data_IF_152274421112
#
_entry.id   IF_152274421112
#
_cell.length_a   1.000
_cell.length_b   1.000
_cell.length_c   1.000
_cell.angle_alpha   90.00
_cell.angle_beta   90.00
_cell.angle_gamma   90.00
#
_symmetry.space_group_name_H-M   'P 1'
#
loop_
_entity.id
_entity.type
_entity.pdbx_description
1 polymer ?
#
# COMPACT_ATOMS: atom_id res chain seq x y z
N UNK A 1 19.83 -8.08 -0.42
CA UNK A 1 20.40 -9.47 -0.91
C UNK A 1 21.31 -9.11 -2.18
N UNK A 2 22.72 -10.24 -1.98
CA UNK A 2 23.91 -10.19 -2.84
C UNK A 2 24.13 -11.59 -3.57
N UNK A 3 24.30 -10.90 -4.95
CA UNK A 3 24.67 -12.07 -6.23
C UNK A 3 23.46 -12.14 -6.61
N UNK A 4 23.50 -12.42 -7.93
CA UNK A 4 22.50 -13.10 -8.94
C UNK A 4 21.28 -14.23 -8.67
N UNK A 5 20.33 -14.00 -8.27
CA UNK A 5 19.22 -14.61 -7.58
C UNK A 5 18.33 -15.01 -9.00
N UNK A 6 17.25 -15.65 -9.21
CA UNK A 6 16.17 -16.20 -9.72
C UNK A 6 15.08 -14.87 -8.59
N UNK A 7 13.66 -14.56 -9.68
CA UNK A 7 12.96 -13.84 -8.75
C UNK A 7 12.20 -14.48 -7.53
N UNK A 8 11.70 -15.88 -7.12
CA UNK A 8 11.28 -16.13 -6.19
C UNK A 8 12.41 -15.64 -4.78
N UNK A 9 13.67 -16.03 -5.23
CA UNK A 9 14.36 -15.24 -3.79
C UNK A 9 14.69 -14.25 -3.94
N UNK A 10 14.03 -13.01 -4.74
CA UNK A 10 14.51 -11.78 -4.57
C UNK A 10 12.69 -11.12 -3.78
N UNK A 11 12.95 -10.19 -3.47
CA UNK A 11 11.89 -9.50 -2.34
C UNK A 11 11.17 -8.56 -3.64
N UNK A 12 9.69 -9.63 -3.32
CA UNK A 12 8.44 -9.18 -3.91
C UNK A 12 7.84 -8.46 -2.67
N UNK A 13 7.54 -7.43 -3.26
CA UNK A 13 6.75 -6.27 -2.61
C UNK A 13 5.46 -6.54 -2.38
N UNK A 14 4.68 -6.53 -1.16
CA UNK A 14 3.67 -7.16 -0.69
C UNK A 14 2.62 -6.27 -0.78
N UNK A 15 2.18 -6.80 -2.20
CA UNK A 15 0.72 -5.54 -2.99
C UNK A 15 -0.42 -6.57 -2.48
N UNK A 16 -1.52 -5.96 -2.43
CA UNK A 16 -2.91 -6.59 -1.80
C UNK A 16 -3.81 -6.60 -3.49
N UNK A 17 -4.23 -7.35 -3.72
CA UNK A 17 -5.89 -7.89 -4.47
C UNK A 17 -7.04 -8.04 -3.87
N UNK A 18 -6.99 -8.01 -2.56
CA UNK A 18 -8.43 -7.99 -1.78
C UNK A 18 -9.05 -6.69 -1.65
N UNK A 19 -10.46 -6.40 -1.42
CA UNK A 19 -10.83 -5.64 -1.34
C UNK A 19 -11.28 -5.53 0.71
N UNK A 20 -10.24 -5.90 0.96
CA UNK A 20 -10.11 -6.01 2.75
C UNK A 20 -8.72 -5.36 2.95
N UNK A 21 -8.67 -4.23 4.15
CA UNK A 21 -7.69 -3.54 3.96
C UNK A 21 -6.51 -4.13 4.57
N UNK A 22 -5.26 -4.22 4.70
CA UNK A 22 -4.13 -4.77 5.48
C UNK A 22 -3.15 -3.51 5.66
N UNK A 23 -2.91 -3.52 7.13
CA UNK A 23 -1.68 -2.80 7.38
C UNK A 23 -0.42 -2.65 6.59
N UNK A 24 0.04 -3.76 6.73
CA UNK A 24 1.44 -4.68 6.29
C UNK A 24 1.70 -4.88 4.76
N UNK A 25 0.76 -4.64 4.11
CA UNK A 25 0.98 -4.31 2.72
C UNK A 25 0.09 -3.27 1.98
N UNK A 26 1.19 -3.34 0.74
CA UNK A 26 0.62 -2.05 -0.44
C UNK A 26 -0.70 -2.52 -0.52
N UNK A 27 -1.99 -1.71 -0.50
CA UNK A 27 -3.28 -1.79 -0.52
C UNK A 27 -3.49 -1.45 -2.46
N UNK A 28 -2.82 -0.60 -2.57
CA UNK A 28 -3.30 -0.04 -3.82
C UNK A 28 -2.18 -1.21 -5.16
N UNK A 29 -1.32 -1.23 -4.70
CA UNK A 29 -0.32 -2.11 -5.39
C UNK A 29 -0.85 -3.44 -5.52
N UNK A 30 -0.41 -4.36 -7.07
CA UNK A 30 -0.55 -5.19 -7.23
C UNK A 30 0.25 -6.32 -6.82
N UNK A 31 -0.12 -7.41 -6.66
CA UNK A 31 0.98 -8.62 -6.40
C UNK A 31 1.82 -8.72 -7.47
N UNK A 32 2.88 -9.19 -7.06
CA UNK A 32 4.07 -9.27 -8.02
C UNK A 32 4.55 -8.03 -8.75
N UNK A 33 3.63 -6.94 -8.96
CA UNK A 33 3.74 -5.91 -9.31
C UNK A 33 5.40 -5.46 -9.71
N UNK A 34 6.12 -5.47 -7.99
CA UNK A 34 7.59 -4.70 -7.85
C UNK A 34 8.36 -5.92 -7.10
N UNK A 35 9.70 -5.80 -7.57
CA UNK A 35 10.75 -7.07 -7.05
C UNK A 35 11.82 -6.17 -7.27
N UNK A 36 12.86 -6.16 -5.92
CA UNK A 36 14.20 -5.49 -5.52
C UNK A 36 14.89 -6.37 -5.07
N UNK A 37 15.95 -6.26 -5.05
CA UNK A 37 17.19 -6.78 -4.43
C UNK A 37 17.94 -5.74 -3.21
N UNK A 38 17.54 -4.83 -3.65
CA UNK A 38 18.08 -3.39 -2.50
C UNK A 38 16.51 -2.75 -2.08
N UNK A 39 16.12 -2.76 -1.29
CA UNK A 39 14.97 -2.14 -0.84
C UNK A 39 15.02 -1.06 0.64
N UNK A 40 14.14 0.01 0.67
CA UNK A 40 13.41 0.35 2.22
C UNK A 40 12.71 0.89 2.19
N UNK A 41 11.61 0.34 2.57
CA UNK A 41 10.16 0.57 3.41
C UNK A 41 9.81 1.65 4.34
N UNK A 42 8.51 2.12 4.29
CA UNK A 42 8.50 3.18 5.32
C UNK A 42 6.86 2.69 5.75
N UNK A 43 5.74 2.45 6.48
CA UNK A 43 4.50 2.17 6.61
C UNK A 43 4.54 3.18 7.94
N UNK A 44 3.92 3.87 7.85
CA UNK A 44 3.04 4.83 8.73
C UNK A 44 1.90 4.98 9.24
N UNK A 45 0.86 5.27 10.49
CA UNK A 45 -0.11 5.29 10.77
C UNK A 45 -0.27 5.79 11.94
N UNK A 46 -1.04 6.94 11.73
CA UNK A 46 -1.35 8.10 12.53
C UNK A 46 -3.08 8.05 13.16
N UNK A 47 -3.17 8.23 14.37
CA UNK A 47 -4.86 8.30 14.60
C UNK A 47 -4.81 9.69 14.94
N UNK A 48 -5.75 10.80 14.53
CA UNK A 48 -6.04 11.62 15.19
C UNK A 48 -7.41 11.58 16.04
N UNK A 49 -7.91 10.53 16.56
CA UNK A 49 -8.62 9.87 17.17
C UNK A 49 -10.37 11.21 17.30
N UNK A 50 -11.11 11.79 17.63
CA UNK A 50 -11.95 12.09 17.27
C UNK A 50 -12.16 13.70 16.76
N UNK A 51 -11.08 13.90 16.74
CA UNK A 51 -10.45 15.32 16.29
C UNK A 51 -11.62 16.15 15.42
N UNK A 52 -12.18 15.35 14.15
CA UNK A 52 -13.37 15.79 13.38
C UNK A 52 -14.92 15.61 13.78
N UNK A 53 -15.17 14.69 14.46
CA UNK A 53 -16.52 14.19 15.02
C UNK A 53 -17.29 14.89 16.24
N UNK A 54 -15.86 15.52 17.08
CA UNK A 54 -16.30 16.50 18.06
C UNK A 54 -17.29 17.65 17.70
N UNK A 55 -17.64 18.09 16.80
CA UNK A 55 -17.98 19.45 17.13
C UNK A 55 -19.95 18.95 16.50
N UNK A 56 -20.21 17.38 15.85
CA UNK A 56 -21.47 16.95 15.25
C UNK A 56 -22.11 16.29 16.41
N UNK A 57 -22.79 16.54 17.29
CA UNK A 57 -23.61 16.18 18.08
C UNK A 57 -24.19 14.86 18.16
N UNK A 58 -24.77 14.33 16.38
CA UNK A 58 -25.15 13.32 16.54
C UNK A 58 -23.79 12.17 16.06
N UNK A 59 -22.61 12.28 15.54
CA UNK A 59 -21.37 11.78 15.62
C UNK A 59 -20.66 11.57 16.54
N UNK A 60 -20.89 12.46 17.51
CA UNK A 60 -20.12 12.14 19.05
C UNK A 60 -20.35 11.54 19.64
N UNK A 61 -22.35 10.78 19.44
CA UNK A 61 -22.51 9.67 19.86
C UNK A 61 -21.99 8.34 20.19
N UNK A 62 -21.31 8.54 18.03
CA UNK A 62 -20.59 7.26 17.54
C UNK A 62 -19.40 7.02 17.74
N UNK A 63 -18.86 8.15 18.42
CA UNK A 63 -17.28 7.79 19.13
C UNK A 63 -16.36 7.57 17.76
N UNK A 64 -16.62 8.05 16.59
CA UNK A 64 -16.34 7.39 15.20
C UNK A 64 -14.56 8.59 16.03
N UNK A 65 -13.55 7.80 15.13
CA UNK A 65 -12.09 7.98 15.05
C UNK A 65 -11.22 8.03 13.68
N UNK A 66 -11.10 9.44 13.12
CA UNK A 66 -10.73 9.30 11.96
C UNK A 66 -8.92 8.98 12.04
N UNK A 67 -8.25 9.00 11.03
CA UNK A 67 -6.95 8.15 11.28
C UNK A 67 -6.47 8.48 9.83
N UNK A 68 -5.11 8.58 9.42
CA UNK A 68 -4.61 8.89 8.18
C UNK A 68 -3.15 7.68 8.33
N UNK A 69 -2.70 7.06 7.31
CA UNK A 69 -1.55 6.00 7.06
C UNK A 69 -0.68 6.82 5.43
N UNK A 70 -0.18 6.39 5.56
CA UNK A 70 1.24 6.56 4.67
C UNK A 70 2.21 5.68 4.68
N UNK A 71 2.21 5.24 3.30
CA UNK A 71 3.30 3.96 2.77
C UNK A 71 4.11 4.36 1.63
N UNK A 72 5.22 4.00 1.95
CA UNK A 72 6.26 4.24 1.10
C UNK A 72 7.18 3.10 0.67
N UNK A 73 7.49 2.93 -0.59
CA UNK A 73 8.92 1.79 -1.09
C UNK A 73 9.38 2.86 -1.99
N UNK A 74 10.72 2.26 -1.47
CA UNK A 74 12.03 2.42 -3.03
C UNK A 74 12.84 1.77 -3.18
N UNK A 75 13.21 1.41 -4.15
CA UNK A 75 14.35 -0.04 -3.82
C UNK A 75 14.67 -0.05 -5.63
N UNK A 76 15.95 -0.97 -5.83
CA UNK A 76 16.60 -0.96 -7.04
C UNK A 76 16.47 -2.36 -7.36
N UNK A 77 16.61 -2.89 -8.47
CA UNK A 77 17.24 -4.04 -9.09
C UNK A 77 18.21 -3.77 -9.74
N UNK A 78 19.57 -4.99 -9.29
CA UNK A 78 20.53 -4.85 -10.06
C UNK A 78 20.70 -5.47 -11.67
N UNK A 79 21.67 -5.19 -12.09
CA UNK A 79 21.66 -5.06 -14.39
C UNK A 79 21.84 -7.20 -14.03
N UNK A 80 22.18 -7.23 -13.25
CA UNK A 80 22.73 -8.91 -13.58
C UNK A 80 21.30 -9.99 -13.34
N UNK A 81 20.65 -9.36 -11.95
CA UNK A 81 19.27 -9.53 -11.81
C UNK A 81 18.15 -9.60 -12.61
N UNK A 82 18.25 -8.34 -13.22
CA UNK A 82 17.34 -7.75 -14.23
C UNK A 82 17.60 -8.93 -15.12
N UNK A 83 18.43 -9.13 -16.00
CA UNK A 83 19.15 -9.92 -17.15
C UNK A 83 18.69 -11.76 -17.23
N UNK A 84 18.88 -11.94 -15.55
CA UNK A 84 18.24 -12.92 -15.19
C UNK A 84 16.96 -13.68 -15.44
N UNK A 85 16.25 -12.58 -14.88
CA UNK A 85 14.76 -13.05 -14.91
C UNK A 85 14.53 -12.34 -15.96
N UNK A 86 14.17 -11.14 -16.72
CA UNK A 86 13.41 -10.70 -17.65
C UNK A 86 13.60 -11.12 -19.12
N UNK A 87 14.34 -12.33 -19.12
CA UNK A 87 13.36 -12.53 -20.63
C UNK A 87 12.94 -13.68 -20.91
N UNK A 88 11.85 -14.32 -20.05
CA UNK A 88 10.25 -14.58 -20.58
C UNK A 88 8.84 -13.84 -20.08
N UNK A 89 8.14 -13.40 -20.93
CA UNK A 89 6.79 -12.59 -21.00
C UNK A 89 6.36 -12.39 -19.57
N UNK A 90 7.20 -12.33 -18.31
CA UNK A 90 6.62 -11.73 -17.17
C UNK A 90 7.24 -10.03 -17.19
N UNK A 91 6.28 -9.00 -16.80
CA UNK A 91 6.54 -7.94 -16.71
C UNK A 91 7.04 -7.54 -15.20
N UNK A 92 7.40 -7.89 -14.67
CA UNK A 92 7.92 -7.36 -13.50
C UNK A 92 8.73 -5.78 -13.51
N UNK A 93 8.12 -4.87 -12.69
CA UNK A 93 8.56 -3.58 -12.45
C UNK A 93 9.95 -3.58 -11.18
N UNK A 94 11.20 -2.82 -11.72
CA UNK A 94 11.88 -2.06 -10.54
C UNK A 94 11.42 -1.07 -10.11
N UNK A 95 11.52 -0.43 -9.08
CA UNK A 95 11.21 0.58 -8.28
C UNK A 95 12.39 1.56 -8.44
N UNK A 96 13.63 1.41 -9.09
CA UNK A 96 14.21 2.29 -9.55
C UNK A 96 14.26 3.55 -10.07
N UNK A 97 13.24 4.02 -10.75
CA UNK A 97 12.86 5.28 -11.41
C UNK A 97 11.81 6.00 -10.87
N UNK A 98 11.37 5.20 -10.04
CA UNK A 98 10.36 6.13 -8.89
C UNK A 98 9.64 5.47 -7.97
N UNK A 99 9.83 5.77 -6.54
CA UNK A 99 9.14 5.40 -5.52
C UNK A 99 7.91 4.93 -5.65
N UNK A 100 7.63 3.79 -4.87
CA UNK A 100 6.19 3.72 -5.10
C UNK A 100 5.54 4.57 -3.92
N UNK A 101 4.51 5.46 -3.64
CA UNK A 101 3.69 6.12 -2.40
C UNK A 101 2.31 5.94 -2.09
N UNK A 102 1.80 5.36 -1.31
CA UNK A 102 0.15 5.36 -1.35
C UNK A 102 -0.10 6.45 0.35
N UNK A 103 -1.03 6.65 0.23
CA UNK A 103 -1.26 7.93 1.01
C UNK A 103 -2.74 7.02 1.55
N UNK A 104 -3.29 7.17 2.77
CA UNK A 104 -4.68 6.48 3.06
C UNK A 104 -5.36 7.56 4.20
N UNK A 105 -6.42 7.67 4.39
CA UNK A 105 -7.44 8.37 5.26
C UNK A 105 -8.28 7.36 5.71
N UNK A 106 -8.81 8.06 6.79
CA UNK A 106 -9.82 6.36 7.09
C UNK A 106 -10.57 7.00 8.01
N UNK A 107 -12.04 5.58 8.59
CA UNK A 107 -13.08 6.19 9.74
C UNK A 107 -12.87 4.66 10.18
N UNK A 108 -12.35 4.83 11.31
CA UNK A 108 -12.51 3.52 12.23
C UNK A 108 -13.75 3.99 13.27
N UNK A 109 -14.03 2.76 13.49
CA UNK A 109 -14.68 2.77 15.05
C UNK A 109 -16.26 3.09 14.74
N UNK A 110 -17.02 2.83 13.36
CA UNK A 110 -17.93 2.47 13.19
C UNK A 110 -18.91 1.65 13.60
N UNK A 111 -19.96 1.83 14.17
CA UNK A 111 -20.53 1.05 15.31
C UNK A 111 -19.83 0.18 15.92
N UNK A 112 -18.49 0.27 16.17
CA UNK A 112 -17.74 0.09 16.79
C UNK A 112 -16.80 -1.03 16.27
N UNK A 113 -16.88 -1.79 15.77
CA UNK A 113 -16.36 -3.04 14.82
C UNK A 113 -16.10 -2.64 13.73
N UNK A 114 -16.60 -1.63 12.75
CA UNK A 114 -15.94 -1.31 10.91
C UNK A 114 -15.42 -0.30 10.89
N UNK A 115 -14.00 -0.54 9.71
CA UNK A 115 -13.27 0.52 9.94
C UNK A 115 -13.10 1.09 8.30
N UNK A 116 -13.30 1.77 7.65
CA UNK A 116 -13.31 2.03 6.18
C UNK A 116 -11.69 3.26 5.85
N UNK A 117 -11.34 2.56 5.11
CA UNK A 117 -9.76 3.38 5.05
C UNK A 117 -10.04 3.81 3.12
N UNK A 118 -9.89 4.87 2.91
CA UNK A 118 -9.49 5.54 1.66
C UNK A 118 -8.46 5.52 0.95
N UNK A 119 -8.10 4.68 0.52
CA UNK A 119 -6.28 4.85 -0.01
C UNK A 119 -6.57 5.00 -1.59
N UNK A 120 -5.19 6.16 -1.56
CA UNK A 120 -4.79 6.64 -2.73
C UNK A 120 -3.11 6.56 -3.30
N UNK A 121 -3.04 6.08 -4.40
CA UNK A 121 -1.30 5.61 -4.82
C UNK A 121 -0.87 7.15 -5.19
N UNK A 122 0.01 7.64 -4.59
CA UNK A 122 0.45 8.59 -5.02
C UNK A 122 1.62 8.77 -6.05
N UNK A 123 2.17 8.05 -5.66
CA UNK A 123 3.12 7.52 -6.59
C UNK A 123 3.24 6.02 -7.27
N UNK A 124 3.87 5.35 -8.36
CA UNK A 124 3.84 6.34 -9.38
C UNK A 124 2.79 6.00 -10.31
N UNK A 125 2.61 7.53 -10.96
CA UNK A 125 1.35 7.71 -11.32
C UNK A 125 0.72 7.05 -12.73
N UNK A 126 1.45 6.12 -13.37
CA UNK A 126 1.70 5.54 -14.53
C UNK A 126 2.58 4.05 -14.16
N UNK A 127 1.84 3.11 -14.81
CA UNK A 127 2.06 1.34 -14.85
C UNK A 127 3.20 1.01 -16.28
N UNK A 128 3.98 0.24 -16.21
CA UNK A 128 4.47 -0.16 -17.11
C UNK A 128 3.80 -0.32 -18.80
N UNK A 129 2.63 -0.20 -18.79
CA UNK A 129 2.31 -0.69 -20.09
C UNK A 129 1.17 1.01 -20.12
N UNK A 130 1.53 1.73 -19.39
CA UNK A 130 0.77 3.18 -19.78
C UNK A 130 -1.05 3.35 -19.27
N UNK A 131 -0.95 1.94 -18.46
CA UNK A 131 -2.13 1.07 -18.27
C UNK A 131 -2.85 2.58 -16.71
N UNK A 132 -4.06 3.15 -16.61
CA UNK A 132 -4.04 3.66 -15.54
C UNK A 132 -3.87 2.35 -14.42
N UNK A 133 -2.92 3.28 -13.59
CA UNK A 133 -3.13 2.58 -12.49
C UNK A 133 -4.25 2.59 -11.31
N UNK A 134 -4.41 1.60 -10.29
CA UNK A 134 -5.66 1.66 -9.53
C UNK A 134 -4.91 3.39 -8.75
N UNK A 135 -5.61 4.58 -9.06
CA UNK A 135 -5.38 5.96 -8.26
C UNK A 135 -5.50 5.64 -6.69
N UNK A 136 -7.25 4.89 -6.51
CA UNK A 136 -7.67 5.48 -5.44
C UNK A 136 -8.68 3.73 -5.50
N UNK A 137 -8.35 3.57 -3.69
CA UNK A 137 -9.61 2.16 -3.73
C UNK A 137 -9.97 2.73 -1.87
N UNK A 138 -11.28 1.83 -2.43
CA UNK A 138 -11.96 2.25 -0.97
C UNK A 138 -11.75 0.50 0.06
N UNK A 139 -11.75 0.29 1.23
CA UNK A 139 -10.99 -1.02 1.74
C UNK A 139 -11.74 -0.54 3.36
N UNK A 140 -12.80 -1.40 3.53
CA UNK A 140 -13.20 -2.16 5.17
C UNK A 140 -12.51 -3.19 5.51
N UNK A 141 -12.14 -3.02 7.07
CA UNK A 141 -11.99 -3.95 7.85
C UNK A 141 -13.01 -3.74 8.67
N UNK A 142 -12.95 -5.48 9.62
CA UNK A 142 -13.45 -5.12 10.93
C UNK A 142 -12.31 -5.28 11.91
N UNK A 143 -12.16 -4.82 12.97
CA UNK A 143 -11.21 -4.06 13.83
C UNK A 143 -12.53 -4.65 15.46
N UNK A 144 -12.67 -5.20 15.91
CA UNK A 144 -12.67 -5.08 17.38
C UNK A 144 -12.26 -4.53 18.23
N UNK A 145 -12.40 -3.14 18.71
CA UNK A 145 -11.87 -2.61 20.02
C UNK A 145 -12.37 -3.13 21.50
N UNK A 146 -12.33 -3.58 21.80
CA UNK A 146 -12.89 -4.05 23.25
C UNK A 146 -12.57 -2.98 24.38
#
# INVERSE_FOLDING_TARGET
>A
IFGTLPYPLLEIHPGNEFYYYNARTFNMMYRYEYISDKYVGLITEHSMGSLFFKYIPYLKKMKLRTFWNMKGVYGSLSPENKSLNFDKDYTFQSLRAAPYIEAGTGIENIFRVLRIDCVWRLLPVTTLNDTPARKFGIFASLRFAF
#
